data_IF_938202918733
#
_entry.id   IF_938202918733
#
_cell.length_a   1.000
_cell.length_b   1.000
_cell.length_c   1.000
_cell.angle_alpha   90.00
_cell.angle_beta   90.00
_cell.angle_gamma   90.00
#
_symmetry.space_group_name_H-M   'P 1'
#
loop_
_entity.id
_entity.type
_entity.pdbx_description
1 polymer ?
#
# COMPACT_ATOMS: atom_id res chain seq x y z
N UNK A 1 -20.58 -6.98 -36.77
CA UNK A 1 -19.89 -6.18 -35.95
C UNK A 1 -18.21 -6.46 -36.17
N UNK A 2 -17.34 -5.46 -36.27
CA UNK A 2 -16.33 -5.30 -36.46
C UNK A 2 -15.80 -5.45 -35.08
N UNK A 3 -14.32 -6.18 -34.83
CA UNK A 3 -13.61 -6.52 -33.50
C UNK A 3 -13.66 -5.22 -32.85
N UNK A 4 -13.14 -4.27 -33.73
CA UNK A 4 -12.72 -3.11 -33.47
C UNK A 4 -14.04 -1.87 -32.67
N UNK A 5 -15.13 -2.45 -33.10
CA UNK A 5 -16.44 -1.93 -33.01
C UNK A 5 -16.66 -2.61 -31.04
N UNK A 6 -16.88 -4.44 -31.11
CA UNK A 6 -17.12 -4.80 -29.83
C UNK A 6 -15.91 -4.45 -28.75
N UNK A 7 -14.68 -4.46 -29.11
CA UNK A 7 -13.71 -3.68 -28.19
C UNK A 7 -14.47 -2.26 -27.85
N UNK A 8 -14.66 -1.39 -28.38
CA UNK A 8 -15.15 -0.20 -28.29
C UNK A 8 -16.42 -0.14 -26.99
N UNK A 9 -17.26 -1.08 -27.53
CA UNK A 9 -18.56 -0.88 -26.66
C UNK A 9 -18.00 -1.35 -25.35
N UNK A 10 -17.29 -2.71 -25.22
CA UNK A 10 -17.01 -3.13 -23.73
C UNK A 10 -15.90 -2.00 -23.12
N UNK A 11 -15.50 -1.15 -23.77
CA UNK A 11 -14.73 -0.04 -23.22
C UNK A 11 -15.39 1.20 -22.55
N UNK A 12 -16.58 1.30 -23.42
CA UNK A 12 -17.73 2.80 -22.85
C UNK A 12 -18.06 2.41 -21.24
N UNK A 13 -17.88 0.97 -20.66
CA UNK A 13 -17.73 0.89 -19.21
C UNK A 13 -16.71 1.43 -18.39
N UNK A 14 -16.42 2.47 -18.75
CA UNK A 14 -15.00 2.66 -18.61
C UNK A 14 -14.83 2.71 -16.54
N UNK A 15 -13.28 1.92 -16.66
CA UNK A 15 -12.80 1.84 -15.14
C UNK A 15 -11.96 3.53 -15.04
N UNK A 16 -12.21 4.07 -14.17
CA UNK A 16 -11.37 5.41 -13.62
C UNK A 16 -10.25 4.84 -13.71
N UNK A 17 -8.95 4.63 -14.13
CA UNK A 17 -7.99 4.94 -13.75
C UNK A 17 -7.21 5.69 -12.72
N UNK A 18 -7.87 5.31 -11.34
CA UNK A 18 -7.62 5.98 -10.22
C UNK A 18 -7.94 5.02 -9.25
N UNK A 19 -7.83 4.62 -7.83
CA UNK A 19 -8.21 4.42 -6.43
C UNK A 19 -9.45 4.71 -5.96
N UNK A 20 -10.31 3.83 -6.41
CA UNK A 20 -11.85 3.86 -6.13
C UNK A 20 -11.48 4.28 -3.98
N UNK A 21 -12.47 4.80 -3.96
CA UNK A 21 -12.93 5.90 -2.62
C UNK A 21 -12.89 5.06 -1.76
N UNK A 22 -13.51 3.36 -2.08
CA UNK A 22 -13.27 2.45 -1.12
C UNK A 22 -12.01 2.15 -0.61
N UNK A 23 -10.53 2.16 -1.51
CA UNK A 23 -9.48 1.62 -1.23
C UNK A 23 -8.88 2.55 -0.61
N UNK A 24 -8.99 4.20 -0.96
CA UNK A 24 -8.55 5.14 -0.23
C UNK A 24 -9.26 5.04 1.57
N UNK A 25 -10.35 4.68 1.66
CA UNK A 25 -10.66 4.40 2.69
C UNK A 25 -10.71 3.86 3.78
N UNK A 26 -10.44 2.54 3.18
CA UNK A 26 -9.87 1.34 3.95
C UNK A 26 -8.42 0.48 4.15
N UNK A 27 -7.98 0.96 2.39
CA UNK A 27 -7.08 -0.05 2.49
C UNK A 27 -5.20 1.19 2.64
N UNK A 28 -6.09 2.50 2.20
CA UNK A 28 -4.78 3.67 2.39
C UNK A 28 -4.72 4.31 3.88
N UNK A 29 -6.04 4.89 4.32
CA UNK A 29 -6.42 5.09 5.42
C UNK A 29 -6.72 4.65 6.34
N UNK A 30 -7.45 3.57 6.47
CA UNK A 30 -8.48 2.60 7.62
C UNK A 30 -7.41 1.61 7.58
N UNK A 31 -6.54 1.09 7.32
CA UNK A 31 -5.00 0.21 7.36
C UNK A 31 -4.36 0.75 8.95
N UNK A 32 -4.10 2.28 9.21
CA UNK A 32 -3.60 2.64 10.29
C UNK A 32 -4.13 2.42 11.65
N UNK A 33 -3.72 1.58 12.43
CA UNK A 33 -4.85 1.50 13.75
C UNK A 33 -5.58 2.70 14.87
N UNK A 34 -4.45 3.99 14.75
CA UNK A 34 -4.75 4.97 15.62
C UNK A 34 -5.35 6.17 14.68
N UNK A 35 -6.42 6.71 15.33
CA UNK A 35 -6.74 8.44 14.31
C UNK A 35 -5.63 9.36 14.42
N UNK A 36 -4.48 9.51 14.50
CA UNK A 36 -2.74 10.31 14.74
C UNK A 36 -2.21 9.20 13.91
N UNK A 37 -2.01 8.25 13.57
CA UNK A 37 -1.57 7.49 12.50
C UNK A 37 -2.59 7.70 10.76
N UNK A 38 -3.51 7.81 11.01
CA UNK A 38 -4.48 8.01 10.09
C UNK A 38 -4.27 9.01 9.64
N UNK A 39 -4.35 10.02 10.14
CA UNK A 39 -4.03 11.85 9.91
C UNK A 39 -2.61 12.12 9.03
N UNK A 40 -1.72 10.88 10.04
CA UNK A 40 -0.14 11.39 9.37
C UNK A 40 0.15 10.03 8.33
N UNK A 41 -0.76 9.31 8.14
CA UNK A 41 -1.03 8.67 6.66
C UNK A 41 -1.35 9.60 5.34
N UNK A 42 -2.55 10.31 5.56
CA UNK A 42 -3.49 11.75 4.95
C UNK A 42 -2.59 12.60 4.65
N UNK A 43 -1.52 12.98 5.36
CA UNK A 43 -0.31 14.07 5.17
C UNK A 43 0.56 13.46 4.31
N UNK A 44 1.12 12.07 4.11
CA UNK A 44 1.76 11.63 3.54
C UNK A 44 1.60 11.38 2.23
N UNK A 45 0.20 10.93 2.63
CA UNK A 45 -0.60 10.42 0.72
C UNK A 45 -0.85 11.97 -0.19
N UNK A 46 -1.01 12.85 0.58
CA UNK A 46 -1.28 14.44 0.22
C UNK A 46 -0.20 14.65 -0.10
N UNK A 47 0.85 14.84 0.45
CA UNK A 47 2.56 15.22 0.12
C UNK A 47 3.28 14.96 -1.41
N UNK A 48 2.85 13.46 -1.65
CA UNK A 48 2.97 12.47 -2.32
C UNK A 48 2.09 12.48 -3.72
N UNK A 49 1.07 13.03 -3.76
CA UNK A 49 -0.09 13.14 -4.52
C UNK A 49 0.84 14.99 -4.89
N UNK A 50 0.87 15.57 -4.29
CA UNK A 50 1.25 17.08 -4.66
C UNK A 50 2.37 17.39 -5.52
N UNK A 51 3.28 16.42 -5.09
CA UNK A 51 4.68 15.84 -6.21
C UNK A 51 4.06 15.52 -7.54
N UNK A 52 3.47 14.79 -6.92
CA UNK A 52 3.13 14.00 -8.56
C UNK A 52 2.39 14.91 -9.86
N UNK A 53 1.11 15.52 -9.16
CA UNK A 53 0.51 16.57 -9.61
C UNK A 53 1.49 18.24 -10.35
N UNK A 54 2.49 18.31 -9.66
CA UNK A 54 3.50 19.13 -10.15
C UNK A 54 4.12 18.61 -11.10
N UNK A 55 4.55 17.61 -11.04
CA UNK A 55 5.38 16.59 -12.67
C UNK A 55 4.18 16.43 -13.34
N UNK A 56 2.88 16.27 -13.28
CA UNK A 56 2.27 16.22 -14.46
C UNK A 56 2.03 17.50 -15.15
N UNK A 57 1.84 18.48 -14.42
CA UNK A 57 1.67 19.73 -14.44
C UNK A 57 2.61 20.40 -15.61
N UNK A 58 4.16 19.90 -15.22
CA UNK A 58 5.22 20.43 -16.41
C UNK A 58 5.08 19.68 -17.11
N UNK A 59 4.85 18.46 -17.42
CA UNK A 59 4.48 17.72 -18.49
C UNK A 59 3.29 18.04 -19.32
N UNK A 60 2.39 18.70 -18.47
CA UNK A 60 1.51 18.91 -19.53
C UNK A 60 1.74 20.59 -20.28
N UNK A 61 2.93 21.55 -19.42
CA UNK A 61 3.49 22.44 -19.94
C UNK A 61 4.27 21.97 -21.46
N UNK A 62 5.35 21.23 -21.12
CA UNK A 62 6.03 20.62 -22.05
C UNK A 62 5.34 20.11 -23.71
N UNK A 63 4.31 19.19 -23.33
CA UNK A 63 3.42 18.83 -24.12
C UNK A 63 2.63 20.12 -24.70
N UNK A 64 2.04 20.82 -24.17
CA UNK A 64 1.59 22.39 -24.99
C UNK A 64 2.53 23.34 -25.53
N UNK A 65 3.63 23.02 -25.72
CA UNK A 65 4.98 23.76 -26.20
C UNK A 65 5.47 22.55 -27.57
N UNK A 66 5.37 21.56 -26.92
CA UNK A 66 5.37 20.62 -28.39
C UNK A 66 4.50 21.02 -29.20
N UNK A 67 3.32 21.15 -28.96
CA UNK A 67 2.33 21.12 -29.89
C UNK A 67 2.05 22.40 -30.61
N UNK A 68 2.35 23.50 -29.78
CA UNK A 68 2.85 25.17 -30.21
C UNK A 68 3.76 24.97 -31.21
N UNK A 69 4.66 24.24 -31.27
CA UNK A 69 6.24 24.32 -32.44
C UNK A 69 5.63 23.48 -33.20
N UNK A 70 4.57 22.69 -33.19
CA UNK A 70 4.58 21.70 -34.49
C UNK A 70 2.99 22.54 -35.53
N UNK A 71 2.83 23.38 -34.50
CA UNK A 71 1.30 24.14 -35.41
C UNK A 71 2.15 25.22 -36.22
N UNK A 72 3.24 25.92 -35.61
CA UNK A 72 4.26 26.70 -36.88
C UNK A 72 4.31 25.79 -37.81
N UNK A 73 5.40 24.87 -37.51
CA UNK A 73 5.39 23.99 -38.97
C UNK A 73 4.64 23.52 -39.24
N UNK A 74 3.58 23.10 -39.17
CA UNK A 74 2.75 23.05 -39.97
C UNK A 74 2.08 24.36 -40.73
N UNK A 75 2.19 25.22 -40.28
CA UNK A 75 1.75 26.79 -40.83
C UNK A 75 2.58 26.84 -41.62
N UNK A 76 3.99 27.03 -41.36
CA UNK A 76 5.24 26.91 -42.84
C UNK A 76 4.95 25.62 -43.74
N UNK A 77 4.69 24.58 -43.38
CA UNK A 77 4.76 23.64 -44.48
C UNK A 77 3.33 24.28 -45.70
N UNK A 78 2.21 24.24 -44.79
CA UNK A 78 0.64 24.71 -46.02
C UNK A 78 1.62 26.12 -46.73
N UNK A 79 1.78 26.96 -45.97
CA UNK A 79 2.41 28.33 -46.56
C UNK A 79 3.28 27.93 -48.08
N UNK A 80 4.07 26.47 -47.78
CA UNK A 80 5.38 26.31 -48.66
C UNK A 80 4.84 25.49 -49.59
N UNK A 81 3.84 24.78 -49.77
CA UNK A 81 3.16 24.25 -50.79
C UNK A 81 1.94 25.06 -51.57
N UNK A 82 1.43 26.46 -50.90
CA UNK A 82 1.07 27.34 -51.79
C UNK A 82 1.57 27.96 -52.80
N UNK A 83 3.06 28.48 -51.95
CA UNK A 83 4.00 29.54 -53.05
C UNK A 83 4.39 28.81 -54.17
N UNK A 84 4.52 27.24 -53.84
CA UNK A 84 5.41 26.68 -55.10
C UNK A 84 4.90 26.40 -56.15
N UNK A 85 3.26 26.04 -56.56
CA UNK A 85 2.70 25.70 -57.62
C UNK A 85 3.02 24.03 -58.15
N UNK A 86 4.02 23.78 -58.39
CA UNK A 86 4.40 22.43 -58.12
C UNK A 86 4.37 21.90 -56.91
N UNK A 87 3.58 21.06 -56.75
CA UNK A 87 2.57 20.00 -56.00
C UNK A 87 3.90 19.05 -55.68
N UNK A 88 4.36 19.27 -54.72
CA UNK A 88 5.63 18.80 -54.23
C UNK A 88 5.36 17.36 -53.11
N UNK A 89 5.45 16.37 -53.64
CA UNK A 89 4.71 15.26 -53.11
C UNK A 89 5.51 14.95 -51.40
N UNK A 90 6.45 14.94 -51.28
CA UNK A 90 7.45 14.92 -50.17
C UNK A 90 7.03 16.13 -49.34
N UNK A 91 6.05 17.21 -49.29
CA UNK A 91 5.93 17.96 -48.85
C UNK A 91 4.50 17.48 -47.97
N UNK A 92 3.32 17.34 -49.11
CA UNK A 92 1.95 16.76 -48.79
C UNK A 92 2.26 15.72 -47.23
N UNK A 93 3.34 15.01 -47.64
CA UNK A 93 3.97 13.82 -46.18
C UNK A 93 4.54 14.27 -45.69
N UNK A 94 5.00 15.27 -45.47
CA UNK A 94 5.24 15.68 -43.97
C UNK A 94 4.50 16.37 -43.68
N UNK A 95 3.56 17.27 -44.30
CA UNK A 95 2.49 17.39 -43.62
C UNK A 95 1.60 17.01 -42.84
N UNK A 96 0.98 15.94 -43.64
CA UNK A 96 0.27 14.51 -43.31
C UNK A 96 0.84 14.07 -41.69
N UNK A 97 2.57 13.95 -41.84
CA UNK A 97 3.18 13.15 -40.44
C UNK A 97 3.38 14.45 -39.63
N UNK A 98 3.15 15.61 -39.61
CA UNK A 98 3.12 16.48 -38.63
C UNK A 98 2.03 16.90 -38.11
N UNK A 99 0.59 16.40 -38.82
CA UNK A 99 -0.30 16.75 -38.52
C UNK A 99 -0.75 14.72 -37.37
N UNK A 100 -0.16 14.44 -38.19
CA UNK A 100 -0.39 12.69 -37.11
C UNK A 100 0.24 13.29 -35.61
N UNK A 101 1.04 13.29 -35.67
CA UNK A 101 2.59 13.77 -34.20
C UNK A 101 1.43 14.56 -33.64
N UNK A 102 1.19 15.74 -34.01
CA UNK A 102 -0.23 16.80 -33.40
C UNK A 102 -1.44 15.77 -32.75
N UNK A 103 -1.73 15.07 -33.37
CA UNK A 103 -3.08 14.39 -33.29
C UNK A 103 -2.55 13.06 -31.69
N UNK A 104 -1.13 12.82 -31.76
CA UNK A 104 -0.57 11.75 -30.66
C UNK A 104 0.06 12.54 -29.61
N UNK A 105 -0.02 13.63 -29.87
CA UNK A 105 0.29 14.80 -28.58
C UNK A 105 -0.94 14.97 -27.63
N UNK A 106 -1.43 15.48 -28.77
CA UNK A 106 -3.04 15.84 -28.51
C UNK A 106 -3.94 14.78 -27.37
N UNK A 107 -3.65 13.63 -28.26
CA UNK A 107 -4.12 12.37 -27.22
C UNK A 107 -4.03 12.48 -25.68
N UNK A 108 -2.01 12.05 -25.79
CA UNK A 108 -0.90 12.78 -24.90
C UNK A 108 -1.20 13.40 -23.69
N UNK A 109 -2.21 14.65 -23.95
CA UNK A 109 -2.37 15.79 -23.46
C UNK A 109 -3.62 15.80 -22.69
N UNK A 110 -4.78 15.03 -23.07
CA UNK A 110 -5.84 14.66 -22.71
C UNK A 110 -5.80 13.51 -21.65
N UNK A 111 -4.94 12.73 -21.75
CA UNK A 111 -4.12 11.41 -20.60
C UNK A 111 -4.02 12.00 -19.66
N UNK A 112 -2.58 12.96 -19.58
CA UNK A 112 -2.38 13.83 -18.48
C UNK A 112 -2.92 14.48 -17.64
N UNK A 113 -4.29 15.47 -18.36
CA UNK A 113 -5.63 16.10 -18.26
C UNK A 113 -6.29 15.39 -17.19
N UNK A 114 -7.01 14.14 -17.50
CA UNK A 114 -7.42 13.22 -16.79
C UNK A 114 -6.99 12.32 -15.59
N UNK A 115 -5.28 12.92 -15.41
CA UNK A 115 -4.84 12.01 -14.20
C UNK A 115 -4.81 12.79 -13.81
N UNK A 116 -4.56 14.34 -14.10
CA UNK A 116 -4.77 15.21 -12.83
C UNK A 116 -6.00 15.50 -12.21
N UNK A 117 -6.89 15.47 -13.18
CA UNK A 117 -8.22 15.45 -12.71
C UNK A 117 -8.58 14.17 -11.27
N UNK A 118 -8.12 12.84 -11.95
CA UNK A 118 -7.93 11.91 -10.86
C UNK A 118 -7.33 11.95 -9.29
N UNK A 119 -5.95 12.72 -9.58
CA UNK A 119 -5.20 13.10 -8.88
C UNK A 119 -6.16 14.41 -7.58
N UNK A 120 -6.74 15.02 -7.75
CA UNK A 120 -7.29 16.43 -7.65
C UNK A 120 -8.62 15.66 -6.69
N UNK A 121 -9.18 14.70 -7.53
CA UNK A 121 -10.56 13.73 -7.03
C UNK A 121 -9.99 13.26 -5.78
N UNK A 122 -8.84 12.20 -6.01
CA UNK A 122 -8.15 10.96 -4.75
C UNK A 122 -7.91 12.36 -3.74
N UNK A 123 -7.10 13.53 -3.85
CA UNK A 123 -6.48 14.57 -3.07
C UNK A 123 -7.52 15.31 -2.31
N UNK A 124 -8.85 15.77 -2.76
CA UNK A 124 -10.23 16.09 -2.36
C UNK A 124 -10.92 15.23 -1.14
N UNK A 125 -10.80 13.77 -1.50
CA UNK A 125 -10.97 12.59 -0.51
C UNK A 125 -10.29 12.63 0.34
N UNK A 126 -9.19 12.57 0.75
CA UNK A 126 -7.95 12.46 1.27
C UNK A 126 -8.15 14.11 2.58
N UNK A 127 -8.62 14.83 1.93
CA UNK A 127 -8.43 16.09 2.82
C UNK A 127 -9.63 16.09 3.35
N UNK A 128 -10.63 15.70 3.36
CA UNK A 128 -12.29 15.05 3.92
C UNK A 128 -11.88 14.26 4.88
N UNK A 129 -11.47 13.35 4.56
CA UNK A 129 -10.94 12.54 5.58
C UNK A 129 -10.35 12.58 6.66
N UNK A 130 -9.15 13.29 6.38
CA UNK A 130 -8.18 14.07 7.50
C UNK A 130 -8.95 14.82 8.11
N UNK A 131 -9.87 15.98 7.48
CA UNK A 131 -11.08 16.94 8.44
C UNK A 131 -11.66 16.27 9.16
N UNK A 132 -12.21 15.03 8.87
CA UNK A 132 -12.81 14.44 10.22
C UNK A 132 -12.44 14.09 10.80
N UNK A 133 -11.40 13.76 10.58
CA UNK A 133 -10.76 13.20 11.88
C UNK A 133 -10.07 13.99 12.70
N UNK A 134 -9.93 14.75 12.22
CA UNK A 134 -8.79 16.51 12.95
C UNK A 134 -10.50 16.88 13.89
N UNK A 135 -11.15 16.94 13.73
CA UNK A 135 -12.47 16.76 14.63
C UNK A 135 -12.69 16.13 15.57
N UNK A 136 -12.20 14.87 15.92
CA UNK A 136 -12.14 13.64 16.43
C UNK A 136 -10.82 13.98 17.48
N UNK A 137 -9.54 14.19 17.14
CA UNK A 137 -8.80 14.52 17.81
C UNK A 137 -7.73 15.05 16.98
N UNK A 138 -7.11 16.42 17.72
CA UNK A 138 -6.39 17.20 17.31
C UNK A 138 -4.98 16.54 16.83
N UNK A 139 -4.34 16.81 15.92
CA UNK A 139 -3.04 16.49 15.17
C UNK A 139 -2.06 16.94 15.89
N UNK A 140 -1.43 15.59 16.63
CA UNK A 140 -0.22 15.75 17.21
C UNK A 140 1.01 15.86 16.40
N UNK A 141 2.65 16.38 16.82
CA UNK A 141 3.28 16.09 16.14
C UNK A 141 3.70 14.68 16.34
N UNK A 142 4.20 14.82 14.83
CA UNK A 142 4.66 13.00 14.48
C UNK A 142 5.77 12.12 15.61
N UNK A 143 6.50 13.47 16.01
CA UNK A 143 7.77 12.66 17.14
C UNK A 143 7.34 13.04 18.51
N UNK A 144 5.62 13.19 18.75
CA UNK A 144 5.16 12.94 20.07
C UNK A 144 5.30 12.10 20.60
N UNK A 145 5.96 11.78 22.04
CA UNK A 145 6.22 10.37 22.66
C UNK A 145 4.48 9.49 22.85
N UNK A 146 4.01 10.17 22.87
CA UNK A 146 2.61 9.28 23.93
C UNK A 146 1.83 8.99 22.09
N UNK A 147 1.74 9.88 21.58
CA UNK A 147 1.15 9.30 20.24
C UNK A 147 1.36 8.03 19.36
N UNK A 148 3.18 8.26 19.44
CA UNK A 148 3.75 7.05 19.07
C UNK A 148 4.09 6.21 20.29
N UNK A 149 4.03 6.29 21.10
CA UNK A 149 3.72 5.18 22.04
C UNK A 149 2.17 4.34 21.72
N UNK A 150 1.01 4.86 21.62
CA UNK A 150 -0.15 4.47 21.77
C UNK A 150 -0.44 3.80 20.21
N UNK A 151 -0.07 4.42 19.32
CA UNK A 151 0.25 3.68 18.09
C UNK A 151 1.20 2.43 17.72
N UNK A 152 2.10 2.30 18.77
CA UNK A 152 3.11 0.88 18.45
C UNK A 152 2.17 -0.32 19.28
N UNK A 153 1.70 0.45 20.62
CA UNK A 153 1.00 -0.42 21.11
C UNK A 153 -0.25 -0.79 20.93
N UNK A 154 -0.95 -0.45 19.94
CA UNK A 154 -2.05 -0.95 19.27
C UNK A 154 -1.73 -1.67 17.92
N UNK A 155 -0.47 -1.36 16.98
CA UNK A 155 -0.10 -1.59 16.01
C UNK A 155 0.15 -2.86 16.24
N UNK A 156 1.23 -3.41 17.15
CA UNK A 156 2.05 -4.36 17.60
C UNK A 156 0.95 -5.47 17.97
N UNK A 157 0.03 -5.07 19.00
CA UNK A 157 -1.04 -5.74 20.01
C UNK A 157 -2.11 -5.61 19.28
N UNK A 158 -2.61 -5.73 17.88
CA UNK A 158 -3.41 -6.15 16.66
C UNK A 158 -2.47 -7.51 15.86
N UNK A 159 -1.59 -7.14 15.69
CA UNK A 159 -1.16 -8.38 14.97
C UNK A 159 -0.80 -9.51 15.76
N UNK A 160 -0.33 -9.31 17.28
CA UNK A 160 -0.07 -10.40 18.46
C UNK A 160 -1.14 -11.33 18.52
N UNK A 161 -2.28 -9.87 18.69
CA UNK A 161 -3.65 -11.00 19.13
C UNK A 161 -4.11 -11.66 18.33
N UNK A 162 -3.69 -11.74 16.96
CA UNK A 162 -4.71 -11.96 15.87
C UNK A 162 -3.83 -13.05 15.60
N UNK A 163 -2.31 -13.00 15.36
CA UNK A 163 -1.79 -14.67 16.07
C UNK A 163 -2.30 -15.82 16.75
N UNK A 164 -2.29 -14.97 18.09
CA UNK A 164 -2.91 -16.04 19.14
C UNK A 164 -4.12 -16.38 18.60
N UNK A 165 -4.98 -15.64 18.42
CA UNK A 165 -6.26 -15.93 17.81
C UNK A 165 -6.44 -16.78 16.95
N UNK A 166 -5.74 -16.93 15.86
CA UNK A 166 -5.64 -18.51 15.11
C UNK A 166 -4.36 -19.35 15.48
N UNK A 167 -4.31 -19.10 16.55
CA UNK A 167 -3.48 -20.69 17.32
C UNK A 167 -2.65 -20.82 16.38
N UNK A 168 -1.56 -19.62 15.52
CA UNK A 168 -0.17 -19.36 15.39
C UNK A 168 0.51 -18.92 16.46
N UNK A 169 1.67 -19.37 16.66
CA UNK A 169 2.90 -18.93 17.24
C UNK A 169 3.19 -17.26 16.86
N UNK A 170 3.56 -16.57 17.56
CA UNK A 170 4.33 -15.41 17.24
C UNK A 170 5.57 -15.16 17.20
N UNK A 171 5.66 -14.64 15.87
CA UNK A 171 7.27 -14.53 15.04
C UNK A 171 8.02 -14.23 16.56
N UNK A 172 9.45 -14.82 16.05
CA UNK A 172 10.54 -14.13 17.54
C UNK A 172 10.30 -13.72 17.18
N UNK A 173 10.63 -12.12 15.72
CA UNK A 173 10.98 -10.85 15.44
C UNK A 173 9.79 -9.73 16.09
N UNK A 174 8.49 -10.41 16.07
CA UNK A 174 7.20 -9.67 16.68
C UNK A 174 8.07 -9.35 17.66
N UNK A 175 8.19 -10.41 18.80
CA UNK A 175 8.30 -10.41 20.01
C UNK A 175 9.40 -9.64 20.38
N UNK A 176 10.80 -9.72 19.56
CA UNK A 176 12.09 -9.02 19.75
C UNK A 176 11.49 -7.56 19.86
N UNK A 177 10.79 -7.53 18.79
CA UNK A 177 10.12 -5.87 18.72
C UNK A 177 9.67 -5.37 19.73
N UNK A 178 8.30 -5.94 20.29
CA UNK A 178 7.82 -5.42 21.67
C UNK A 178 8.46 -5.79 22.45
N UNK A 179 9.65 -6.62 23.08
CA UNK A 179 10.10 -6.74 24.19
C UNK A 179 11.21 -5.21 23.75
N UNK A 180 11.27 -4.78 22.95
CA UNK A 180 12.39 -3.29 22.63
C UNK A 180 11.02 -2.32 23.35
N UNK A 181 10.12 -2.05 22.97
CA UNK A 181 9.57 -0.85 23.72
C UNK A 181 9.58 -0.53 25.15
N UNK A 182 9.18 0.22 25.86
CA UNK A 182 9.47 0.93 27.10
C UNK A 182 8.14 -0.03 28.06
N UNK A 183 9.35 -0.39 29.31
CA UNK A 183 8.54 -1.22 30.06
C UNK A 183 7.05 -0.99 30.45
N UNK A 184 6.41 0.09 30.23
CA UNK A 184 5.21 0.63 30.73
C UNK A 184 3.90 0.58 28.90
N UNK A 185 4.53 -0.35 28.45
CA UNK A 185 3.29 -0.08 27.13
C UNK A 185 2.99 -2.05 28.18
N UNK A 186 1.60 -1.52 27.20
CA UNK A 186 0.65 -2.39 27.50
C UNK A 186 0.65 -4.27 27.17
N UNK A 187 1.44 -3.70 25.61
CA UNK A 187 1.52 -4.92 24.85
C UNK A 187 3.10 -5.80 25.30
N UNK A 188 3.79 -5.02 25.41
CA UNK A 188 4.69 -5.94 26.07
C UNK A 188 4.63 -6.69 27.40
N UNK A 189 4.20 -6.42 28.30
CA UNK A 189 3.33 -6.69 29.72
C UNK A 189 2.97 -8.01 28.97
N UNK A 190 1.83 -7.87 28.19
CA UNK A 190 1.09 -9.17 27.91
C UNK A 190 1.71 -10.11 27.01
N UNK A 191 2.76 -9.90 26.07
CA UNK A 191 3.44 -10.51 25.50
C UNK A 191 4.73 -11.20 26.44
N UNK A 192 4.80 -10.38 27.59
CA UNK A 192 5.95 -11.31 29.11
C UNK A 192 5.26 -12.12 29.62
N UNK A 193 4.01 -12.06 30.17
CA UNK A 193 3.15 -13.36 30.44
C UNK A 193 2.40 -13.89 29.45
N UNK A 194 2.74 -13.98 28.27
CA UNK A 194 2.28 -14.99 27.36
C UNK A 194 3.59 -15.65 27.45
N UNK A 195 4.85 -15.22 27.31
CA UNK A 195 6.09 -16.08 27.71
C UNK A 195 6.20 -17.33 28.62
N UNK A 196 5.95 -16.39 29.64
CA UNK A 196 5.80 -17.18 31.00
C UNK A 196 4.84 -18.65 31.03
N UNK A 197 4.17 -18.00 30.27
CA UNK A 197 2.71 -19.13 30.17
C UNK A 197 3.31 -20.04 29.54
N UNK A 198 3.68 -19.79 28.41
CA UNK A 198 4.44 -20.86 27.51
C UNK A 198 5.74 -21.40 27.98
N UNK A 199 6.67 -21.17 28.37
CA UNK A 199 8.05 -21.27 29.71
C UNK A 199 7.39 -22.34 30.30
N UNK A 200 5.99 -22.03 31.19
CA UNK A 200 5.54 -22.98 32.60
C UNK A 200 4.95 -24.14 31.24
N UNK A 201 4.17 -24.21 30.31
CA UNK A 201 4.23 -25.52 29.89
C UNK A 201 4.56 -26.11 29.28
N UNK A 202 5.89 -25.73 28.77
CA UNK A 202 7.10 -26.42 28.03
C UNK A 202 7.58 -27.45 29.35
N UNK A 203 7.89 -26.84 31.02
CA UNK A 203 8.65 -27.18 31.91
C UNK A 203 7.55 -28.16 32.36
N UNK A 204 6.56 -28.03 32.82
CA UNK A 204 5.76 -29.45 33.05
C UNK A 204 5.14 -30.59 31.77
N UNK A 205 5.13 -30.21 30.42
CA UNK A 205 5.64 -31.26 29.85
C UNK A 205 7.07 -31.95 29.91
N UNK A 206 7.85 -31.33 30.19
CA UNK A 206 9.01 -32.01 30.51
C UNK A 206 9.08 -33.03 31.64
N UNK A 207 8.50 -32.45 32.64
CA UNK A 207 8.46 -33.69 33.67
C UNK A 207 7.56 -34.24 33.68
N UNK A 208 6.48 -33.99 33.03
CA UNK A 208 5.47 -35.25 32.34
C UNK A 208 6.28 -36.51 32.02
N UNK A 209 7.17 -36.33 30.76
CA UNK A 209 7.93 -36.81 29.89
C UNK A 209 8.97 -37.96 30.92
N UNK A 210 9.51 -36.73 32.01
CA UNK A 210 10.41 -37.83 32.81
C UNK A 210 9.64 -38.84 33.85
N UNK A 211 8.60 -38.06 33.73
CA UNK A 211 7.34 -38.92 35.15
C UNK A 211 6.99 -40.49 34.17
N UNK A 212 6.88 -40.11 32.93
CA UNK A 212 6.08 -41.37 31.72
C UNK A 212 7.78 -42.70 32.07
N UNK A 213 9.09 -41.70 31.70
CA UNK A 213 10.41 -42.44 31.97
C UNK A 213 10.86 -43.14 32.98
N UNK A 214 10.32 -42.37 33.81
CA UNK A 214 10.58 -43.15 35.45
C UNK A 214 9.43 -44.67 35.56
N UNK A 215 8.28 -44.28 35.52
CA UNK A 215 7.78 -45.46 35.57
C UNK A 215 7.41 -46.75 34.38
N UNK A 216 7.89 -46.38 33.53
CA UNK A 216 8.86 -47.30 32.69
C UNK A 216 9.45 -47.88 32.86
N UNK A 217 10.74 -47.68 34.04
CA UNK A 217 12.16 -47.85 34.19
C UNK A 217 11.33 -49.13 35.47
N UNK A 218 10.63 -48.40 36.39
CA UNK A 218 10.15 -49.08 37.54
C UNK A 218 9.20 -50.31 37.26
N UNK A 219 8.36 -50.54 35.91
CA UNK A 219 7.86 -51.45 35.30
C UNK A 219 8.55 -52.28 35.16
N UNK A 220 9.55 -52.10 33.75
CA UNK A 220 11.07 -53.07 34.02
C UNK A 220 11.68 -53.53 34.91
N UNK A 221 12.09 -53.21 36.18
CA UNK A 221 12.48 -53.50 37.48
C UNK A 221 12.00 -53.89 37.94
N UNK A 222 10.24 -54.42 37.77
CA UNK A 222 9.55 -55.27 38.34
C UNK A 222 9.63 -56.70 37.71
N UNK A 223 9.53 -56.37 36.51
CA UNK A 223 9.49 -57.49 35.66
C UNK A 223 10.84 -58.22 35.75
N UNK A 224 12.06 -57.71 35.61
CA UNK A 224 13.27 -57.85 35.60
C UNK A 224 13.15 -58.95 37.41
N UNK A 225 12.56 -58.29 38.33
CA UNK A 225 13.06 -58.80 39.69
C UNK A 225 12.08 -60.18 40.03
N UNK A 226 10.76 -60.26 39.21
CA UNK A 226 9.96 -61.50 38.75
C UNK A 226 11.28 -62.59 38.46
N UNK A 227 11.42 -62.28 37.10
CA UNK A 227 12.79 -63.33 36.69
C UNK A 227 13.56 -63.96 37.28
N UNK A 228 14.08 -62.77 37.99
CA UNK A 228 15.22 -63.52 38.81
C UNK A 228 14.82 -64.44 40.16
N UNK A 229 13.57 -63.55 40.81
CA UNK A 229 13.47 -64.81 42.07
C UNK A 229 12.12 -65.79 41.89
N UNK A 230 12.18 -66.05 40.26
CA UNK A 230 11.20 -67.44 40.14
C UNK A 230 9.87 -67.71 41.41
N UNK A 231 8.70 -66.51 40.93
CA UNK A 231 7.71 -67.18 40.98
C UNK A 231 6.85 -66.47 39.57
#
# INVERSE_FOLDING_TARGET
>A
MSLHEEIEQICENDVKERHSFFQLQFFLIGKEPTNQAKMWRCIRELKTRKESMSAVKMEIDDVNDDISLLDIEIGKSKKNIEKQHIKNRKDEILLRKSKRKKTGLTARLNALNEKLASLEEESAFIIKAFRSLEKLEELKPYDDLNAQKQYWNEKLGQEFNLRLLFGLPPDLELIKTILALNSDAPVKVDTLNYMDSVQKKVENKELDLILEKTQNIESKDKIATKEKYGI
#
